data_IF_578923290220
#
_entry.id   IF_578923290220
#
_cell.length_a   1.000
_cell.length_b   1.000
_cell.length_c   1.000
_cell.angle_alpha   90.00
_cell.angle_beta   90.00
_cell.angle_gamma   90.00
#
_symmetry.space_group_name_H-M   'P 1'
#
loop_
_entity.id
_entity.type
_entity.pdbx_description
1 polymer ?
#
# COMPACT_ATOMS: atom_id res chain seq x y z
N UNK A 1 -10.65 -21.32 -25.28
CA UNK A 1 -10.02 -20.90 -24.53
C UNK A 1 -10.47 -20.34 -23.82
N UNK A 2 -10.09 -20.51 -23.37
CA UNK A 2 -10.45 -19.81 -22.11
C UNK A 2 -9.45 -17.98 -22.19
N UNK A 3 -9.52 -17.66 -23.52
CA UNK A 3 -8.49 -16.41 -23.50
C UNK A 3 -9.56 -15.55 -23.28
N UNK A 4 -10.54 -15.52 -22.60
CA UNK A 4 -11.16 -14.48 -22.05
C UNK A 4 -10.56 -14.11 -20.89
N UNK A 5 -10.60 -15.55 -20.06
CA UNK A 5 -10.59 -16.15 -19.01
C UNK A 5 -8.99 -15.64 -18.63
N UNK A 6 -7.85 -16.03 -19.65
CA UNK A 6 -6.71 -15.15 -19.62
C UNK A 6 -6.24 -13.76 -20.01
N UNK A 7 -7.44 -13.42 -20.48
CA UNK A 7 -7.51 -11.72 -20.75
C UNK A 7 -7.80 -11.49 -18.89
N UNK A 8 -8.70 -11.50 -18.54
CA UNK A 8 -8.81 -11.38 -17.35
C UNK A 8 -7.83 -11.20 -15.93
N UNK A 9 -7.30 -12.64 -15.98
CA UNK A 9 -6.09 -13.00 -15.26
C UNK A 9 -4.84 -11.94 -16.05
N UNK A 10 -4.66 -11.43 -16.81
CA UNK A 10 -3.54 -10.71 -17.12
C UNK A 10 -3.91 -9.57 -16.30
N UNK A 11 -5.22 -8.76 -16.79
CA UNK A 11 -5.51 -7.74 -16.04
C UNK A 11 -5.11 -7.83 -14.06
N UNK A 12 -5.82 -8.63 -13.58
CA UNK A 12 -5.33 -9.24 -12.45
C UNK A 12 -4.19 -9.36 -12.33
N UNK A 13 -3.12 -9.88 -12.69
CA UNK A 13 -1.61 -9.26 -12.85
C UNK A 13 -1.10 -8.48 -13.05
N UNK A 14 -1.94 -7.54 -13.57
CA UNK A 14 -1.28 -5.83 -13.65
C UNK A 14 -1.22 -4.97 -12.09
N UNK A 15 -2.34 -6.03 -11.84
CA UNK A 15 -2.48 -5.01 -9.84
C UNK A 15 -1.32 -5.65 -9.06
N UNK A 16 -0.59 -4.92 -8.38
CA UNK A 16 0.83 -5.22 -8.01
C UNK A 16 0.09 -5.11 -6.38
N UNK A 17 0.56 -6.30 -5.73
CA UNK A 17 -0.11 -6.48 -4.22
C UNK A 17 1.18 -5.05 -3.81
N UNK A 18 0.44 -4.10 -2.70
CA UNK A 18 0.68 -3.76 -1.42
C UNK A 18 1.21 -4.41 0.18
N UNK A 19 2.36 -4.16 0.04
CA UNK A 19 2.59 -4.86 1.34
C UNK A 19 2.88 -3.15 2.64
N UNK A 20 2.05 -3.34 3.44
CA UNK A 20 2.29 -2.10 4.24
C UNK A 20 2.81 -2.47 5.62
N UNK A 21 3.34 -2.14 6.58
CA UNK A 21 3.65 -1.99 7.75
C UNK A 21 3.11 -0.95 8.76
N UNK A 22 2.82 -1.55 10.10
CA UNK A 22 1.80 -0.37 10.94
C UNK A 22 2.57 -0.86 11.89
N UNK A 23 2.34 -0.34 13.13
CA UNK A 23 1.87 -0.78 15.12
C UNK A 23 0.79 -0.07 14.97
N UNK A 24 0.08 -0.86 15.96
CA UNK A 24 -1.20 -0.55 16.88
C UNK A 24 -0.83 0.81 17.83
N UNK A 25 -1.68 1.50 17.32
CA UNK A 25 -1.51 2.99 17.96
C UNK A 25 -0.99 4.26 17.18
N UNK A 26 -0.76 3.67 15.79
CA UNK A 26 0.69 4.43 14.73
C UNK A 26 -0.51 5.77 14.42
N UNK A 27 -0.09 6.99 14.65
CA UNK A 27 -1.18 8.39 14.22
C UNK A 27 -1.28 8.23 12.42
N UNK A 28 -0.02 8.22 12.01
CA UNK A 28 0.53 7.96 10.87
C UNK A 28 -0.26 7.25 9.97
N UNK A 29 -0.16 5.76 10.96
CA UNK A 29 -1.18 4.91 9.95
C UNK A 29 -2.34 5.06 10.35
N UNK A 30 -2.92 5.53 10.85
CA UNK A 30 -4.27 5.87 10.96
C UNK A 30 -4.85 6.57 9.67
N UNK A 31 -3.68 7.86 9.48
CA UNK A 31 -3.96 8.59 8.84
C UNK A 31 -4.33 8.24 6.75
N UNK A 32 -2.63 7.36 7.08
CA UNK A 32 -2.93 6.81 5.80
C UNK A 32 -3.86 5.66 5.12
N UNK A 33 -4.41 5.11 6.49
CA UNK A 33 -5.94 4.17 6.11
C UNK A 33 -6.67 5.43 5.47
N UNK A 34 -6.98 6.42 6.18
CA UNK A 34 -7.72 7.50 6.20
C UNK A 34 -7.77 7.94 4.00
N UNK A 35 -6.40 7.91 4.30
CA UNK A 35 -5.68 8.47 2.91
C UNK A 35 -6.74 7.00 1.68
N UNK A 36 -6.49 6.10 2.29
CA UNK A 36 -6.80 5.03 1.33
C UNK A 36 -8.33 4.92 0.75
N UNK A 37 -8.90 5.29 1.90
CA UNK A 37 -10.31 5.44 1.78
C UNK A 37 -10.49 6.40 1.19
N UNK A 38 -10.20 7.46 0.89
CA UNK A 38 -10.73 8.96 0.16
C UNK A 38 -9.83 8.36 -1.11
N UNK A 39 -9.28 8.00 -1.69
CA UNK A 39 -8.61 8.13 -2.60
C UNK A 39 -9.53 6.74 -3.21
N UNK A 40 -10.12 5.68 -2.62
CA UNK A 40 -10.84 4.76 -3.37
C UNK A 40 -12.00 5.18 -3.61
N UNK A 41 -12.62 6.13 -2.84
CA UNK A 41 -13.82 6.82 -3.35
C UNK A 41 -13.82 7.68 -4.59
N UNK A 42 -12.84 7.98 -5.07
CA UNK A 42 -12.15 8.55 -5.73
C UNK A 42 -11.84 8.35 -6.91
N UNK A 43 -11.37 6.95 -7.14
CA UNK A 43 -11.18 6.05 -8.24
C UNK A 43 -11.30 4.97 -7.63
N UNK A 44 -12.63 4.37 -7.76
CA UNK A 44 -12.88 3.16 -7.82
C UNK A 44 -12.28 1.80 -7.70
N UNK A 45 -11.35 1.99 -8.26
CA UNK A 45 -10.55 0.88 -9.47
C UNK A 45 -9.00 0.76 -8.37
N UNK A 46 -8.82 1.63 -7.45
CA UNK A 46 -8.14 1.10 -6.27
C UNK A 46 -8.42 0.27 -5.04
N UNK A 47 -9.79 0.45 -4.94
CA UNK A 47 -9.92 -0.40 -4.39
C UNK A 47 -10.07 -2.42 -4.61
N UNK A 48 -9.51 -2.59 -5.88
CA UNK A 48 -9.36 -3.54 -6.74
C UNK A 48 -7.78 -3.91 -6.00
N UNK A 49 -7.04 -3.00 -5.50
CA UNK A 49 -5.73 -3.38 -4.96
C UNK A 49 -5.52 -4.14 -3.99
N UNK A 50 -4.70 -5.40 -3.58
CA UNK A 50 -4.64 -6.33 -2.39
C UNK A 50 -3.63 -5.49 -1.48
N UNK A 51 -3.87 -4.73 -0.26
CA UNK A 51 -3.25 -4.36 0.58
C UNK A 51 -2.78 -5.21 2.05
N UNK A 52 -1.94 -5.72 2.40
CA UNK A 52 -1.59 -6.55 3.32
C UNK A 52 -0.78 -5.63 4.31
N UNK A 53 -1.50 -5.69 5.35
CA UNK A 53 -0.93 -4.95 6.80
C UNK A 53 -0.71 -5.51 7.18
N UNK A 54 0.87 -5.22 7.83
CA UNK A 54 1.59 -6.63 8.70
C UNK A 54 1.84 -5.30 9.76
N UNK A 55 1.23 -5.67 11.26
CA UNK A 55 1.61 -5.76 12.25
C UNK A 55 2.81 -5.73 12.82
N UNK A 56 4.36 -4.84 12.94
CA UNK A 56 5.23 -5.39 12.76
C UNK A 56 5.63 -6.17 14.30
N UNK A 57 5.25 -5.48 15.30
CA UNK A 57 5.90 -6.52 16.52
C UNK A 57 5.77 -7.67 16.43
N UNK A 58 3.97 -8.12 15.47
CA UNK A 58 3.86 -9.53 15.41
C UNK A 58 4.44 -10.26 14.75
N UNK A 59 5.35 -9.47 13.63
CA UNK A 59 6.08 -9.94 13.00
C UNK A 59 7.02 -10.09 12.59
N UNK A 60 8.07 -9.82 13.34
CA UNK A 60 9.79 -9.23 13.22
C UNK A 60 10.24 -10.10 12.14
N UNK A 61 9.73 -11.56 11.62
CA UNK A 61 10.49 -12.30 10.93
C UNK A 61 10.58 -11.50 9.68
N UNK A 62 9.38 -11.20 9.65
CA UNK A 62 8.78 -10.46 7.79
C UNK A 62 9.30 -8.94 7.81
N UNK A 63 9.68 -8.26 9.16
CA UNK A 63 10.42 -7.18 8.94
C UNK A 63 12.03 -7.57 8.39
N UNK A 64 13.07 -8.18 9.18
CA UNK A 64 14.06 -8.34 9.19
C UNK A 64 14.18 -8.58 7.28
N UNK A 65 13.08 -8.62 6.34
CA UNK A 65 13.36 -8.35 4.89
C UNK A 65 13.57 -7.21 4.07
N UNK A 66 12.79 -6.22 5.36
CA UNK A 66 12.31 -5.07 4.08
C UNK A 66 13.38 -4.32 5.05
N UNK A 67 13.31 -2.81 4.19
CA UNK A 67 14.64 -1.40 5.19
C UNK A 67 13.31 -0.68 4.92
N UNK A 68 13.01 -0.66 6.15
CA UNK A 68 12.24 0.97 6.54
C UNK A 68 12.15 1.33 8.10
N UNK A 69 12.51 2.58 7.93
CA UNK A 69 12.71 2.98 9.63
C UNK A 69 11.24 3.80 10.24
N UNK A 70 10.36 3.95 9.19
CA UNK A 70 9.14 4.80 9.94
C UNK A 70 8.02 4.10 9.26
N UNK A 71 7.10 3.85 10.46
CA UNK A 71 5.40 3.71 9.86
C UNK A 71 4.67 4.58 9.65
N UNK A 72 3.70 4.52 8.58
CA UNK A 72 3.68 3.21 7.81
C UNK A 72 4.32 3.05 6.59
N UNK A 73 5.19 2.28 6.08
CA UNK A 73 5.50 2.12 5.16
C UNK A 73 5.39 1.03 4.07
N UNK A 74 5.41 1.28 3.01
CA UNK A 74 4.20 0.88 2.03
C UNK A 74 5.69 0.28 0.75
N UNK A 75 5.15 -1.39 0.43
CA UNK A 75 6.07 -1.68 -0.71
C UNK A 75 5.25 -2.31 -1.82
N UNK A 76 6.25 -2.54 -2.89
CA UNK A 76 5.80 -3.28 -3.80
C UNK A 76 6.64 -4.49 -4.38
N UNK A 77 6.85 -5.23 -3.97
CA UNK A 77 8.17 -6.54 -4.40
C UNK A 77 9.22 -6.01 -3.79
N UNK A 78 9.07 -5.59 -2.37
CA UNK A 78 10.21 -5.08 -1.52
C UNK A 78 11.01 -3.73 -1.99
N UNK A 79 10.39 -3.09 -2.70
CA UNK A 79 10.73 -1.83 -3.75
C UNK A 79 9.65 -0.66 -2.46
N UNK A 80 10.50 -0.34 -1.83
CA UNK A 80 9.82 1.26 -0.73
C UNK A 80 9.26 1.74 -1.58
N UNK A 81 8.14 2.39 -1.69
CA UNK A 81 7.47 3.48 -2.49
C UNK A 81 7.34 4.59 -1.63
N UNK A 82 6.80 4.29 -0.63
CA UNK A 82 6.28 5.35 0.48
C UNK A 82 6.43 5.14 1.92
N UNK A 83 7.32 5.98 2.73
CA UNK A 83 7.42 5.63 4.20
C UNK A 83 7.00 7.39 4.72
N UNK A 84 6.60 7.14 5.72
CA UNK A 84 5.98 8.50 6.57
C UNK A 84 7.21 9.10 6.58
N UNK A 85 6.90 10.18 7.28
CA UNK A 85 8.18 11.28 8.05
C UNK A 85 7.47 11.74 9.04
N UNK A 86 8.43 12.62 9.74
CA UNK A 86 7.64 13.46 10.78
C UNK A 86 7.02 14.38 10.01
N UNK A 87 5.62 14.69 11.43
CA UNK A 87 5.14 15.83 10.90
C UNK A 87 4.52 15.80 9.55
N UNK A 88 4.42 14.86 8.43
CA UNK A 88 3.63 14.48 7.66
C UNK A 88 2.13 14.85 7.78
N UNK A 89 2.04 15.59 7.08
CA UNK A 89 0.68 16.21 6.87
C UNK A 89 -0.65 15.46 6.06
N UNK A 90 -1.59 15.35 5.99
CA UNK A 90 -2.97 14.63 5.65
C UNK A 90 -2.40 14.73 4.02
N UNK A 91 -2.71 15.64 3.68
CA UNK A 91 -2.32 16.36 2.11
C UNK A 91 -1.17 15.67 1.51
N UNK A 92 0.02 15.73 2.30
CA UNK A 92 1.59 15.22 1.74
C UNK A 92 1.22 13.44 1.86
N UNK A 93 0.72 12.73 2.67
CA UNK A 93 0.28 11.55 2.97
C UNK A 93 -0.15 11.00 2.31
N UNK A 94 -1.81 11.91 1.55
CA UNK A 94 -2.41 11.26 0.60
C UNK A 94 -1.95 11.38 -0.69
N UNK A 95 -1.14 12.32 -0.89
CA UNK A 95 -0.07 12.41 -2.20
C UNK A 95 0.68 10.78 -2.46
N UNK A 96 1.21 10.74 -1.36
CA UNK A 96 2.19 9.65 -1.33
C UNK A 96 1.69 8.21 -1.44
N UNK A 97 0.45 8.13 -0.91
CA UNK A 97 -0.09 7.17 -1.43
C UNK A 97 -0.84 6.68 -2.40
N UNK A 98 -1.61 8.05 -3.03
CA UNK A 98 -1.98 8.04 -4.50
C UNK A 98 -0.44 7.32 -5.38
N UNK A 99 0.29 7.70 -5.12
CA UNK A 99 1.55 7.16 -6.12
C UNK A 99 1.52 5.88 -5.83
N UNK A 100 1.83 5.25 -4.59
CA UNK A 100 1.65 3.74 -4.54
C UNK A 100 0.44 3.31 -4.84
N UNK A 101 -0.66 3.53 -4.92
CA UNK A 101 -1.55 3.11 -5.64
C UNK A 101 -1.36 3.12 -7.40
N UNK A 102 -0.84 4.10 -7.47
CA UNK A 102 -0.30 4.29 -9.50
C UNK A 102 0.84 3.12 -9.56
N UNK A 103 1.83 3.25 -9.02
CA UNK A 103 2.82 2.14 -9.40
C UNK A 103 2.05 0.78 -8.98
N UNK A 104 1.04 0.28 -8.28
CA UNK A 104 0.15 -0.92 -8.09
C UNK A 104 -0.78 -1.23 -9.28
N UNK A 105 -1.09 -0.24 -10.04
CA UNK A 105 -1.99 -0.66 -10.99
C UNK A 105 -1.22 -0.03 -12.83
N UNK A 106 0.11 0.25 -12.15
CA UNK A 106 0.80 0.29 -13.65
C UNK A 106 0.75 -0.83 -14.35
#
# INVERSE_FOLDING_TARGET
>A
MSCLEVIDDVKGENMKKITAFEYTGCPYCAQAKKAIEELIEENPEYGKVKIEWIEEHKHPEIIANYDYQSTPAMFIDKEKIYESHLYESFDECKASVKQVFERATM
#
